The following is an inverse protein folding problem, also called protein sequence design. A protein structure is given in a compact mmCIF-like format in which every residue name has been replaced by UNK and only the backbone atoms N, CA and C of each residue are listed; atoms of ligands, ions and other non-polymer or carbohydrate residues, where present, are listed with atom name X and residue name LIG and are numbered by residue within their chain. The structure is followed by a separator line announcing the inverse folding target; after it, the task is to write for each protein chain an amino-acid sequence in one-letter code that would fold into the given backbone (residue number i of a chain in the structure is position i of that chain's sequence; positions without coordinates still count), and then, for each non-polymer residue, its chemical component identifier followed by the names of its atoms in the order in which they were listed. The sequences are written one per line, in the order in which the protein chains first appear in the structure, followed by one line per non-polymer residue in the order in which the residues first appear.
data_IF_921859667752
#
_entry.id   IF_921859667752
#
_cell.length_a   1.000
_cell.length_b   1.000
_cell.length_c   1.000
_cell.angle_alpha   90.00
_cell.angle_beta   90.00
_cell.angle_gamma   90.00
#
_symmetry.space_group_name_H-M   'P 1'
#
loop_
_entity.id
_entity.type
_entity.pdbx_description
1 polymer ?
#
# COMPACT_ATOMS: atom_id res chain seq x y z
N UNK A 1 18.53 -3.08 -3.73
CA UNK A 1 19.57 -2.05 -3.81
C UNK A 1 19.08 -2.52 -6.45
N UNK A 2 18.94 -3.92 -5.83
CA UNK A 2 19.13 -3.59 -7.49
C UNK A 2 17.63 -3.53 -8.76
N UNK A 3 16.59 -3.63 -7.41
CA UNK A 3 15.29 -3.67 -7.82
C UNK A 3 14.76 -1.97 -8.71
N UNK A 4 14.11 -2.09 -9.93
CA UNK A 4 13.21 -1.21 -9.98
C UNK A 4 12.09 -0.97 -9.44
N UNK A 5 11.67 -0.24 -8.72
CA UNK A 5 10.73 0.32 -8.04
C UNK A 5 9.42 1.46 -8.67
N UNK A 6 8.19 1.34 -8.85
CA UNK A 6 6.90 1.89 -9.46
C UNK A 6 5.98 2.05 -8.20
N UNK A 7 6.21 3.10 -7.73
CA UNK A 7 4.47 3.71 -7.19
C UNK A 7 3.86 4.39 -8.16
N UNK A 8 2.59 4.04 -8.33
CA UNK A 8 2.02 4.32 -9.51
C UNK A 8 0.53 5.29 -8.90
N UNK A 9 0.87 5.74 -7.36
CA UNK A 9 0.06 6.89 -6.44
C UNK A 9 0.11 8.03 -7.13
N UNK A 10 -0.79 9.08 -6.29
CA UNK A 10 -0.60 10.47 -6.64
C UNK A 10 0.47 11.36 -5.91
N UNK A 11 1.49 11.72 -6.76
CA UNK A 11 2.23 12.53 -5.71
C UNK A 11 1.90 13.33 -4.62
N UNK A 12 0.56 14.19 -5.43
CA UNK A 12 -0.30 15.13 -4.43
C UNK A 12 -0.47 14.24 -2.70
N UNK A 13 -0.57 13.64 -2.60
CA UNK A 13 -0.91 12.69 -1.02
C UNK A 13 0.52 12.18 -0.39
N UNK A 14 0.57 11.98 0.79
CA UNK A 14 1.54 11.33 1.74
C UNK A 14 2.07 9.93 0.87
N UNK A 15 1.78 9.66 0.11
CA UNK A 15 2.39 8.47 -0.33
C UNK A 15 3.35 8.57 -1.19
N UNK A 16 3.27 9.74 -1.92
CA UNK A 16 4.45 10.40 -2.89
C UNK A 16 5.54 10.77 -2.24
N UNK A 17 4.66 11.36 -0.80
CA UNK A 17 6.16 11.74 -0.31
C UNK A 17 6.81 10.41 0.61
N UNK A 18 6.24 9.64 0.89
CA UNK A 18 6.81 8.29 1.75
C UNK A 18 7.57 7.38 0.63
N UNK A 19 6.71 7.31 -0.18
CA UNK A 19 6.98 5.57 -1.26
C UNK A 19 7.11 5.88 -2.20
N UNK A 20 7.23 7.18 -3.08
CA UNK A 20 7.60 7.63 -4.90
C UNK A 20 9.03 8.13 -3.98
N UNK A 21 9.36 9.16 -3.42
CA UNK A 21 10.75 10.07 -2.84
C UNK A 21 11.80 9.52 -1.58
N UNK A 22 10.81 9.42 -0.26
CA UNK A 22 12.18 9.19 0.64
C UNK A 22 12.52 7.68 0.43
N UNK A 23 11.41 7.01 0.63
CA UNK A 23 11.41 5.35 0.97
C UNK A 23 12.90 4.75 0.01
N UNK A 24 12.36 5.13 -1.28
CA UNK A 24 12.99 4.68 -2.66
C UNK A 24 14.75 4.84 -2.40
N UNK A 25 14.53 6.13 -2.13
CA UNK A 25 16.25 6.73 -2.16
C UNK A 25 16.96 6.86 -0.75
N UNK A 26 16.34 6.69 0.44
CA UNK A 26 16.82 6.42 1.29
C UNK A 26 17.45 4.84 1.47
N UNK A 27 16.55 3.14 0.89
CA UNK A 27 17.00 2.69 -0.06
C UNK A 27 18.03 2.26 -1.10
N UNK A 28 18.57 3.88 -1.41
CA UNK A 28 18.97 3.48 -3.05
C UNK A 28 18.68 2.64 -4.07
N UNK A 29 16.86 2.93 -4.05
CA UNK A 29 16.59 1.87 -4.93
C UNK A 29 16.12 2.79 -6.42
N UNK A 30 16.00 2.27 -7.44
CA UNK A 30 15.78 3.38 -9.22
C UNK A 30 14.36 3.14 -8.92
N UNK A 31 13.72 4.23 -8.55
CA UNK A 31 11.72 4.54 -8.83
C UNK A 31 11.95 5.02 -9.70
N UNK A 32 10.67 4.61 -10.61
CA UNK A 32 9.76 5.31 -11.85
C UNK A 32 8.89 5.88 -11.67
N UNK A 33 9.45 7.69 -12.06
CA UNK A 33 8.37 8.42 -12.02
C UNK A 33 7.84 8.96 -13.38
N UNK A 34 6.34 8.80 -13.53
CA UNK A 34 5.57 9.19 -14.79
C UNK A 34 4.69 9.80 -14.24
N UNK A 35 4.45 10.69 -15.50
CA UNK A 35 3.73 12.24 -15.89
C UNK A 35 2.76 11.70 -16.64
N UNK A 36 1.64 11.39 -16.28
CA UNK A 36 0.40 11.27 -17.11
C UNK A 36 -0.75 10.56 -16.36
N UNK A 37 -1.55 10.35 -17.20
CA UNK A 37 -2.74 9.25 -16.67
C UNK A 37 -2.86 7.89 -16.82
N UNK A 38 -2.96 6.88 -15.95
CA UNK A 38 -2.71 5.70 -16.57
C UNK A 38 -2.94 5.01 -17.36
N UNK A 39 -4.25 5.72 -18.62
CA UNK A 39 -4.89 5.05 -19.69
C UNK A 39 -4.46 6.01 -20.88
N UNK A 40 -3.33 6.90 -20.70
CA UNK A 40 -3.06 7.95 -21.88
C UNK A 40 -1.88 7.44 -22.05
N UNK A 41 -1.46 7.21 -23.81
CA UNK A 41 -2.26 7.69 -24.96
C UNK A 41 -3.06 6.19 -25.00
N UNK A 42 -3.58 5.37 -23.81
CA UNK A 42 -4.36 4.40 -24.18
C UNK A 42 -4.04 3.42 -23.21
N UNK A 43 -4.91 2.40 -22.79
CA UNK A 43 -4.79 1.52 -21.47
C UNK A 43 -3.72 0.62 -21.68
N UNK A 44 -2.61 0.61 -22.20
CA UNK A 44 -1.77 -0.46 -22.59
C UNK A 44 -0.13 -0.05 -21.42
N UNK A 45 -0.40 1.53 -21.60
CA UNK A 45 0.58 2.89 -21.11
C UNK A 45 1.49 2.37 -19.96
N UNK A 46 0.76 1.80 -18.85
CA UNK A 46 1.37 1.14 -17.72
C UNK A 46 2.29 -0.29 -17.55
N UNK A 47 1.52 -1.00 -18.39
CA UNK A 47 2.32 -2.29 -18.84
C UNK A 47 3.35 -2.14 -19.80
N UNK A 48 3.38 -1.31 -20.63
CA UNK A 48 4.39 -0.93 -21.54
C UNK A 48 5.73 0.14 -20.82
N UNK A 49 5.38 0.40 -19.88
CA UNK A 49 6.69 1.23 -18.73
C UNK A 49 6.97 -0.05 -17.71
N UNK A 50 6.03 -1.06 -17.46
CA UNK A 50 6.64 -1.99 -16.70
C UNK A 50 7.40 -2.92 -17.51
N UNK A 51 7.01 -3.19 -18.85
CA UNK A 51 7.81 -4.10 -19.68
C UNK A 51 9.02 -3.37 -20.28
N UNK A 52 9.37 -1.91 -20.56
CA UNK A 52 10.24 -1.16 -20.75
C UNK A 52 11.33 -1.29 -19.78
N UNK A 53 10.93 -0.54 -18.68
CA UNK A 53 12.10 -0.54 -17.52
C UNK A 53 12.47 -1.63 -16.99
N UNK A 54 11.42 -2.83 -16.67
CA UNK A 54 11.66 -4.16 -16.07
C UNK A 54 11.34 -3.93 -14.80
N UNK A 55 10.08 -3.49 -13.93
CA UNK A 55 10.21 -3.05 -12.84
C UNK A 55 9.51 -3.79 -12.28
N UNK A 56 10.03 -4.49 -11.26
CA UNK A 56 10.16 -5.60 -10.12
C UNK A 56 9.35 -5.50 -9.31
N UNK A 57 9.09 -4.38 -8.70
CA UNK A 57 7.60 -3.90 -7.41
C UNK A 57 6.78 -3.01 -8.01
N UNK A 58 5.58 -3.26 -7.91
CA UNK A 58 5.05 -2.33 -8.41
C UNK A 58 3.65 -1.93 -7.21
N UNK A 59 3.26 -0.69 -6.81
CA UNK A 59 2.75 -0.53 -5.92
C UNK A 59 1.41 0.74 -6.42
N UNK A 60 0.32 0.51 -5.90
CA UNK A 60 -0.60 1.53 -6.51
C UNK A 60 -1.81 0.62 -5.99
N UNK A 61 -3.12 2.10 -5.83
CA UNK A 61 -4.30 1.58 -5.65
C UNK A 61 -5.23 0.47 -6.02
N UNK A 62 -6.01 0.17 -5.45
CA UNK A 62 -7.33 -0.73 -5.04
C UNK A 62 -8.04 -0.31 -6.43
N UNK A 63 -8.52 1.17 -6.10
CA UNK A 63 -9.24 2.25 -7.67
C UNK A 63 -8.79 2.09 -8.71
N UNK A 64 -7.08 1.97 -8.88
CA UNK A 64 -6.33 1.90 -10.28
C UNK A 64 -7.01 0.49 -10.69
N UNK A 65 -6.47 -0.63 -10.02
CA UNK A 65 -6.51 -2.21 -9.81
C UNK A 65 -7.91 -2.64 -10.43
N UNK A 66 -9.45 -1.36 -10.00
CA UNK A 66 -10.44 -1.93 -10.58
C UNK A 66 -10.67 -1.31 -12.00
N UNK A 67 -10.08 -0.23 -11.96
CA UNK A 67 -10.06 0.15 -13.83
C UNK A 67 -9.43 -0.51 -14.39
N UNK A 68 -7.76 -1.14 -14.29
CA UNK A 68 -7.45 -1.94 -15.17
C UNK A 68 -8.70 -3.54 -15.52
N UNK A 69 -9.36 -3.77 -14.21
CA UNK A 69 -9.97 -5.10 -14.25
C UNK A 69 -11.49 -4.27 -15.49
N UNK A 70 -11.71 -3.17 -15.68
CA UNK A 70 -12.89 -2.52 -16.32
C UNK A 70 -12.18 -2.35 -17.67
N UNK A 71 -10.73 -1.95 -18.17
CA UNK A 71 -10.35 -1.77 -19.27
C UNK A 71 -10.05 -2.93 -20.25
N UNK A 72 -10.19 -4.15 -19.10
CA UNK A 72 -9.82 -5.81 -20.14
C UNK A 72 -8.21 -6.36 -20.05
N UNK A 73 -8.43 -7.66 -19.09
CA UNK A 73 -6.94 -8.19 -19.26
C UNK A 73 -6.14 -8.37 -20.18
N UNK A 74 -6.48 -8.15 -21.65
CA UNK A 74 -5.81 -8.45 -23.33
C UNK A 74 -4.85 -7.02 -22.78
N UNK A 75 -5.09 -5.84 -22.11
CA UNK A 75 -4.10 -4.51 -22.25
C UNK A 75 -2.45 -5.32 -21.39
N UNK A 76 -2.63 -6.09 -20.14
CA UNK A 76 -1.49 -6.53 -19.23
C UNK A 76 -0.53 -7.81 -20.16
N UNK A 77 -1.97 -8.57 -20.71
CA UNK A 77 -1.27 -9.57 -21.69
C UNK A 77 -0.59 -9.55 -23.20
N UNK A 78 -0.74 -8.13 -23.46
CA UNK A 78 0.04 -7.61 -24.49
C UNK A 78 1.60 -7.03 -24.27
N UNK A 79 1.94 -7.24 -22.54
CA UNK A 79 2.93 -6.89 -22.23
C UNK A 79 3.89 -8.31 -21.63
N UNK A 80 5.29 -7.82 -21.79
CA UNK A 80 6.25 -8.88 -20.65
C UNK A 80 6.05 -8.24 -19.24
N UNK A 81 5.72 -8.84 -18.54
CA UNK A 81 5.42 -8.33 -17.06
C UNK A 81 6.34 -9.22 -16.01
N UNK A 82 7.35 -10.33 -16.36
CA UNK A 82 8.09 -11.64 -15.99
C UNK A 82 8.77 -11.03 -14.98
N UNK A 83 9.28 -9.53 -14.98
CA UNK A 83 10.02 -9.01 -14.46
C UNK A 83 9.59 -8.42 -13.36
N UNK A 84 7.94 -8.87 -13.03
CA UNK A 84 7.64 -8.14 -11.44
C UNK A 84 7.92 -9.27 -10.85
N UNK A 85 8.22 -9.29 -9.49
CA UNK A 85 7.94 -9.64 -8.03
C UNK A 85 7.07 -9.99 -6.98
N UNK A 86 6.97 -8.63 -7.14
CA UNK A 86 6.36 -7.84 -5.35
C UNK A 86 5.27 -6.96 -6.21
N UNK A 87 3.71 -7.08 -5.70
CA UNK A 87 2.52 -6.10 -6.13
C UNK A 87 2.03 -5.79 -4.17
N UNK A 88 2.04 -4.61 -4.50
CA UNK A 88 1.33 -4.16 -4.05
C UNK A 88 -0.02 -2.86 -3.87
N UNK A 89 -0.40 -2.86 -2.90
CA UNK A 89 -1.76 -1.88 -2.40
C UNK A 89 -1.54 -1.05 -1.68
N UNK A 90 -1.93 0.11 -1.99
CA UNK A 90 -2.24 1.37 -0.42
C UNK A 90 -3.71 2.36 -1.28
N UNK A 91 -3.55 2.96 0.17
CA UNK A 91 -4.46 3.94 -0.12
C UNK A 91 -6.45 3.56 0.50
N UNK A 92 -6.62 2.72 0.24
CA UNK A 92 -8.15 2.13 0.77
C UNK A 92 -7.90 0.29 0.74
N UNK A 93 -9.08 -0.12 1.64
CA UNK A 93 -9.15 -1.63 1.29
C UNK A 93 -9.52 -2.20 -0.03
N UNK A 94 -8.97 -3.08 -0.34
CA UNK A 94 -9.04 -3.83 -1.46
C UNK A 94 -9.69 -5.05 -1.10
N UNK A 95 -10.95 -5.40 -2.36
CA UNK A 95 -11.79 -6.19 -2.21
C UNK A 95 -11.02 -7.40 -2.80
N UNK A 96 -11.94 -8.51 -1.97
CA UNK A 96 -10.92 -10.02 -2.50
C UNK A 96 -11.43 -10.31 -3.98
N UNK A 97 -12.27 -10.09 -4.84
CA UNK A 97 -11.86 -9.89 -6.47
C UNK A 97 -10.96 -9.18 -6.66
N UNK A 98 -10.63 -8.07 -6.68
CA UNK A 98 -10.14 -7.10 -7.12
C UNK A 98 -8.53 -8.10 -7.04
N UNK A 99 -8.17 -8.34 -5.61
CA UNK A 99 -7.39 -8.32 -5.48
C UNK A 99 -6.24 -9.92 -5.95
N UNK A 100 -7.64 -10.55 -6.01
CA UNK A 100 -7.44 -12.37 -6.77
C UNK A 100 -7.37 -11.79 -8.33
N UNK A 101 -7.75 -10.96 -9.21
CA UNK A 101 -7.22 -10.40 -10.26
C UNK A 101 -6.24 -9.82 -10.87
N UNK A 102 -5.64 -8.75 -9.97
CA UNK A 102 -4.25 -8.37 -9.15
C UNK A 102 -3.35 -9.40 -9.26
N UNK A 103 -3.35 -10.71 -8.40
CA UNK A 103 -2.71 -11.61 -8.40
C UNK A 103 -2.39 -12.43 -9.67
N UNK A 104 -3.34 -13.01 -9.99
CA UNK A 104 -3.62 -13.75 -11.65
C UNK A 104 -3.05 -13.31 -12.40
N UNK A 105 -3.53 -12.05 -12.59
CA UNK A 105 -3.22 -11.40 -14.46
C UNK A 105 -2.28 -10.64 -14.50
N UNK A 106 -1.82 -9.87 -13.51
CA UNK A 106 -0.41 -9.13 -13.22
C UNK A 106 0.74 -9.83 -12.51
N UNK A 107 0.31 -10.51 -11.35
CA UNK A 107 1.46 -11.13 -10.54
C UNK A 107 1.79 -12.24 -11.45
N UNK A 108 1.04 -13.33 -12.24
CA UNK A 108 0.70 -14.37 -12.81
C UNK A 108 1.16 -15.59 -11.74
N UNK A 109 -0.07 -15.13 -11.14
CA UNK A 109 0.28 -16.34 -9.42
C UNK A 109 1.24 -16.44 -8.87
N UNK A 110 2.60 -15.36 -9.24
CA UNK A 110 3.90 -16.09 -8.50
C UNK A 110 4.25 -14.86 -8.12
N UNK A 111 3.62 -13.27 -8.06
CA UNK A 111 4.06 -12.57 -7.24
C UNK A 111 3.21 -12.37 -5.79
N UNK A 112 4.29 -11.99 -4.67
CA UNK A 112 3.15 -11.96 -3.43
C UNK A 112 2.73 -10.24 -3.63
N UNK A 113 1.47 -10.46 -3.02
CA UNK A 113 0.87 -9.46 -2.71
C UNK A 113 1.16 -8.65 -1.50
N UNK A 114 1.78 -7.44 -1.21
CA UNK A 114 0.93 -7.02 0.16
C UNK A 114 0.23 -5.93 0.24
N UNK A 115 -0.77 -5.95 0.86
CA UNK A 115 -2.04 -5.12 0.97
C UNK A 115 -1.45 -4.09 1.96
N UNK A 116 -1.06 -3.00 2.09
CA UNK A 116 -0.57 -1.98 3.22
C UNK A 116 -1.81 -1.28 4.07
N UNK A 117 -1.96 -1.86 5.38
CA UNK A 117 -2.41 -0.68 6.41
C UNK A 117 -1.17 0.28 6.64
N UNK A 118 -1.63 1.83 6.37
CA UNK A 118 -1.16 3.23 6.66
C UNK A 118 -1.93 4.38 6.90
N UNK A 119 -1.93 5.61 7.32
CA UNK A 119 -2.20 6.44 7.20
C UNK A 119 -0.87 8.04 7.09
N UNK A 120 -2.01 8.89 6.79
CA UNK A 120 -1.07 10.26 6.36
C UNK A 120 0.00 10.15 8.08
N UNK A 121 -1.17 9.97 8.94
CA UNK A 121 -0.66 10.04 10.59
C UNK A 121 0.45 9.30 11.49
N UNK A 122 0.37 8.15 10.42
CA UNK A 122 1.40 6.94 10.67
C UNK A 122 2.90 7.33 9.85
N UNK A 123 3.31 7.99 8.89
CA UNK A 123 3.92 8.40 8.08
C UNK A 123 4.87 7.22 7.35
N UNK A 124 4.43 5.61 7.67
CA UNK A 124 4.92 4.46 7.26
C UNK A 124 3.95 3.56 7.25
N UNK A 125 4.33 2.44 6.37
CA UNK A 125 3.14 1.16 6.67
C UNK A 125 3.56 0.65 8.28
N UNK A 126 2.22 0.48 8.83
CA UNK A 126 1.99 -0.04 10.23
C UNK A 126 1.66 -1.96 9.98
N UNK A 127 0.72 -2.10 8.85
CA UNK A 127 0.02 -3.22 9.11
C UNK A 127 0.45 -4.08 7.77
N UNK A 128 0.88 -5.19 7.17
CA UNK A 128 0.99 -5.84 5.67
C UNK A 128 1.91 -6.80 6.30
N UNK A 129 1.09 -8.05 4.95
CA UNK A 129 1.85 -9.54 4.99
C UNK A 129 3.39 -9.09 4.41
N UNK A 130 4.21 -9.91 5.72
CA UNK A 130 5.63 -9.91 4.73
C UNK A 130 5.79 -11.49 3.86
N UNK A 131 6.35 -10.90 2.85
CA UNK A 131 6.60 -12.22 2.15
C UNK A 131 7.38 -12.96 2.12
N UNK A 132 6.50 -14.44 2.00
CA UNK A 132 7.83 -16.20 2.63
C UNK A 132 7.58 -15.88 3.70
N UNK A 133 7.11 -14.76 5.17
CA UNK A 133 6.58 -15.02 6.27
C UNK A 133 5.21 -15.16 6.74
N UNK A 134 4.60 -14.67 6.07
CA UNK A 134 3.15 -14.36 6.54
C UNK A 134 2.43 -14.85 5.22
N UNK A 135 1.12 -15.84 5.64
CA UNK A 135 0.14 -16.17 4.84
C UNK A 135 -0.49 -15.17 4.66
N UNK A 136 -0.89 -15.07 2.98
CA UNK A 136 -1.89 -13.68 2.88
C UNK A 136 -3.34 -13.94 2.85
N UNK A 137 -4.24 -13.42 3.01
CA UNK A 137 -5.69 -13.59 2.71
C UNK A 137 -6.10 -12.56 1.58
N UNK A 138 -7.00 -12.22 0.94
CA UNK A 138 -7.25 -11.57 0.28
C UNK A 138 -7.70 -10.66 0.50
N UNK A 139 -8.28 -9.38 0.58
CA UNK A 139 -8.25 -8.56 0.97
C UNK A 139 -8.48 -7.82 2.40
N UNK A 140 -6.97 -8.92 3.02
CA UNK A 140 -6.71 -8.24 3.97
C UNK A 140 -5.25 -7.70 4.13
N UNK A 141 -4.63 -6.76 5.39
CA UNK A 141 -3.58 -6.19 5.25
C UNK A 141 -2.68 -7.59 6.30
N UNK A 142 -3.07 -8.33 6.83
CA UNK A 142 -2.96 -9.40 8.09
C UNK A 142 -2.37 -8.91 9.11
N UNK A 143 -1.54 -8.64 9.38
CA UNK A 143 -0.61 -8.31 10.50
C UNK A 143 0.13 -7.37 10.93
N UNK A 144 0.34 -6.61 11.91
CA UNK A 144 1.37 -5.48 12.30
C UNK A 144 3.23 -5.69 11.94
N UNK A 145 3.62 -4.94 11.66
CA UNK A 145 5.08 -4.83 10.85
C UNK A 145 5.78 -4.74 12.47
N UNK A 146 6.85 -5.71 12.02
CA UNK A 146 7.77 -6.01 13.32
C UNK A 146 7.86 -4.43 14.34
N UNK A 147 7.88 -4.41 15.39
CA UNK A 147 8.03 -3.60 15.93
C UNK A 147 6.87 -2.14 15.87
N UNK A 148 5.97 -3.05 15.25
CA UNK A 148 4.34 -2.12 15.67
C UNK A 148 3.37 -3.21 16.61
N UNK A 149 2.94 -2.56 17.83
CA UNK A 149 2.13 -2.97 18.76
C UNK A 149 0.88 -2.61 18.30
N UNK A 150 -0.60 -3.14 17.43
CA UNK A 150 -1.44 -2.82 17.20
C UNK A 150 -2.79 -3.72 17.67
N UNK A 151 -3.28 -3.18 17.87
CA UNK A 151 -4.66 -4.29 18.86
C UNK A 151 -6.02 -3.62 18.53
N UNK A 152 -7.20 -4.68 18.04
CA UNK A 152 -8.31 -4.06 17.73
C UNK A 152 -9.22 -4.17 19.34
N UNK A 153 -9.19 -3.01 19.71
CA UNK A 153 -10.13 -2.48 21.08
C UNK A 153 -11.60 -1.87 21.13
N UNK A 154 -12.87 -2.18 21.89
CA UNK A 154 -13.84 -1.67 21.79
C UNK A 154 -14.17 -0.32 22.32
N UNK A 155 -15.22 0.23 22.60
CA UNK A 155 -15.71 1.73 22.92
C UNK A 155 -14.85 1.91 24.38
N UNK A 156 -14.48 0.94 25.26
CA UNK A 156 -14.12 1.55 26.30
C UNK A 156 -12.31 0.85 26.57
N UNK A 157 -11.65 0.66 25.27
CA UNK A 157 -10.20 0.74 25.10
C UNK A 157 -9.66 -0.74 25.46
N UNK A 158 -10.86 -1.35 25.71
CA UNK A 158 -10.42 -2.71 26.36
C UNK A 158 -10.17 -3.94 24.85
N UNK A 159 -9.08 -4.60 24.84
CA UNK A 159 -8.77 -5.22 23.84
C UNK A 159 -9.98 -6.48 23.71
N UNK A 160 -10.52 -6.92 22.58
CA UNK A 160 -11.56 -7.56 21.96
C UNK A 160 -10.98 -8.93 21.29
N UNK A 161 -11.71 -9.85 21.65
CA UNK A 161 -11.47 -11.49 21.59
C UNK A 161 -11.62 -11.34 20.21
N UNK A 162 -10.45 -12.43 19.29
CA UNK A 162 -10.11 -12.52 18.02
C UNK A 162 -10.84 -12.79 17.31
N UNK A 163 -11.51 -12.50 16.23
CA UNK A 163 -12.53 -12.30 14.99
C UNK A 163 -13.73 -11.56 15.59
N UNK A 164 -13.78 -10.68 17.12
CA UNK A 164 -14.33 -9.52 17.30
C UNK A 164 -14.24 -8.40 16.25
N UNK A 165 -15.07 -7.14 15.94
CA UNK A 165 -14.53 -5.82 15.42
C UNK A 165 -14.42 -4.98 16.16
N UNK A 166 -13.44 -3.85 16.03
CA UNK A 166 -13.93 -2.66 17.05
C UNK A 166 -12.76 -1.73 16.10
N UNK A 167 -12.16 -0.71 17.27
CA UNK A 167 -11.10 0.20 16.69
C UNK A 167 -9.72 -0.19 16.13
N UNK A 168 -9.02 0.64 15.78
CA UNK A 168 -7.90 -0.33 15.45
C UNK A 168 -6.70 0.59 16.64
N UNK A 169 -5.78 0.44 17.13
CA UNK A 169 -5.47 1.20 18.25
C UNK A 169 -3.76 0.56 18.21
N UNK A 170 -2.94 1.83 17.95
CA UNK A 170 -1.10 1.19 18.22
C UNK A 170 -1.01 1.77 19.80
N UNK A 171 -0.56 0.68 19.87
CA UNK A 171 -0.20 0.96 21.79
C UNK A 171 1.25 1.73 22.19
N UNK A 172 1.57 1.82 21.34
CA UNK A 172 3.56 2.32 21.30
C UNK A 172 3.56 3.10 20.04
N UNK A 173 4.43 4.44 20.86
CA UNK A 173 4.90 5.33 19.45
C UNK A 173 5.98 4.58 18.79
N UNK A 174 5.77 5.07 17.61
CA UNK A 174 6.99 4.57 16.37
C UNK A 174 7.56 5.69 15.75
N UNK A 175 8.47 5.29 15.19
CA UNK A 175 9.51 6.67 14.96
C UNK A 175 9.13 7.54 13.89
N UNK A 176 8.17 7.07 12.43
CA UNK A 176 7.17 7.78 11.88
C UNK A 176 6.04 8.58 11.99
N UNK A 177 5.83 8.37 13.49
CA UNK A 177 4.39 9.17 13.93
C UNK A 177 4.15 10.64 13.81
N UNK A 178 2.67 10.70 13.87
CA UNK A 178 2.54 12.15 13.69
C UNK A 178 3.20 12.62 15.26
N UNK A 179 3.59 14.30 14.76
CA UNK A 179 4.05 14.62 16.31
C UNK A 179 3.15 16.17 16.59
N UNK A 180 2.10 16.68 15.47
CA UNK A 180 1.35 17.69 15.77
C UNK A 180 0.89 18.04 14.46
N UNK A 181 -0.15 18.81 14.44
CA UNK A 181 -0.86 19.40 13.40
C UNK A 181 -0.52 20.98 13.40
N UNK A 182 0.51 21.33 12.66
CA UNK A 182 0.97 22.75 12.23
C UNK A 182 -0.04 23.75 12.41
N UNK A 183 0.58 24.70 13.38
CA UNK A 183 -0.36 25.67 13.75
C UNK A 183 -1.67 25.57 15.05
N UNK A 184 -1.63 24.32 15.25
CA UNK A 184 -2.97 23.63 15.69
C UNK A 184 -2.74 22.75 16.87
N UNK A 185 -2.03 22.56 17.66
CA UNK A 185 -1.73 21.64 18.76
C UNK A 185 -3.00 21.30 19.32
N UNK A 186 -4.26 22.14 19.91
CA UNK A 186 -5.02 21.81 20.27
C UNK A 186 -5.59 20.60 19.26
N UNK A 187 -6.32 20.97 18.07
CA UNK A 187 -6.72 19.88 17.04
C UNK A 187 -5.70 18.75 17.45
N UNK A 188 -4.78 18.67 17.11
CA UNK A 188 -3.84 17.30 17.38
C UNK A 188 -3.91 16.43 18.73
N UNK A 189 -4.38 17.06 19.86
CA UNK A 189 -4.49 16.57 21.26
C UNK A 189 -6.13 16.10 20.95
N UNK A 190 -6.68 17.26 20.82
CA UNK A 190 -8.72 16.70 20.95
C UNK A 190 -8.24 15.68 19.65
N UNK A 191 -7.58 15.28 18.52
CA UNK A 191 -8.47 14.22 17.48
C UNK A 191 -7.77 12.84 17.65
N UNK A 192 -6.73 12.85 18.56
CA UNK A 192 -5.74 11.86 18.10
C UNK A 192 -5.29 11.07 19.56
N UNK A 193 -5.81 12.01 20.41
CA UNK A 193 -5.46 11.44 21.98
C UNK A 193 -6.92 12.03 23.20
N UNK A 194 -7.85 12.21 22.78
CA UNK A 194 -8.65 12.56 23.43
C UNK A 194 -9.81 10.88 23.70
N UNK A 195 -9.08 10.02 23.14
CA UNK A 195 -10.18 9.11 22.94
C UNK A 195 -10.70 8.18 24.15
N UNK A 196 -9.13 7.47 25.32
CA UNK A 196 -8.35 6.86 25.47
C UNK A 196 -7.59 7.62 26.30
N UNK A 197 -7.28 7.18 27.86
CA UNK A 197 -6.61 7.35 28.53
C UNK A 197 -4.90 6.75 28.16
#
# INVERSE_FOLDING_TARGET
EDDIYWCAADCGWVTGHSYIVYGPLANKTTSVMYEGAPNAPDEKRLWSIVEKYKVNIFYTAPTAIRAFMKWGVEHPQAHDLTSLRLLGTVGEPINPEAWMWYHENIGNESCAIVDTWWQTETGSIMITPLPGITSTKPGSACGPMPGIDAVVVDENGNEVSKGEGGYLAIKTPWPSMLRTVFGDEKRYIDTYWSKYD
#
